data_IF_483689094100
#
_entry.id   IF_483689094100
#
_cell.length_a   1.000
_cell.length_b   1.000
_cell.length_c   1.000
_cell.angle_alpha   90.00
_cell.angle_beta   90.00
_cell.angle_gamma   90.00
#
_symmetry.space_group_name_H-M   'P 1'
#
loop_
_entity.id
_entity.type
_entity.pdbx_description
1 polymer ?
#
# COMPACT_ATOMS: atom_id res chain seq x y z
N UNK A 1 -8.64 15.72 26.40
CA UNK A 1 -8.88 14.48 26.00
C UNK A 1 -10.10 14.27 25.33
N UNK A 2 -10.17 13.82 23.66
CA UNK A 2 -11.75 13.37 23.42
C UNK A 2 -11.74 12.36 23.99
N UNK A 3 -13.36 12.07 24.11
CA UNK A 3 -14.01 11.37 24.79
C UNK A 3 -14.06 9.79 24.14
N UNK A 4 -13.93 8.40 24.72
CA UNK A 4 -13.73 7.67 23.72
C UNK A 4 -15.61 7.53 23.10
N UNK A 5 -15.17 7.22 21.77
CA UNK A 5 -16.69 7.67 21.23
C UNK A 5 -17.53 6.11 21.60
N UNK A 6 -18.50 6.44 21.33
CA UNK A 6 -19.34 5.55 21.91
C UNK A 6 -20.24 4.80 20.81
N UNK A 7 -20.24 5.77 19.59
CA UNK A 7 -21.16 5.10 18.28
C UNK A 7 -20.43 6.16 16.91
N UNK A 8 -20.49 5.18 15.97
CA UNK A 8 -20.47 6.20 14.78
C UNK A 8 -21.22 5.50 13.62
N UNK A 9 -21.25 6.23 12.11
CA UNK A 9 -21.74 5.28 10.96
C UNK A 9 -20.77 3.90 11.04
N UNK A 10 -19.53 4.33 10.89
CA UNK A 10 -18.51 3.78 10.25
C UNK A 10 -17.47 3.94 11.07
N UNK A 11 -16.82 2.28 11.06
CA UNK A 11 -15.83 2.42 12.05
C UNK A 11 -14.72 1.43 11.19
N UNK A 12 -13.73 2.07 11.54
CA UNK A 12 -12.63 1.60 10.19
C UNK A 12 -11.49 1.35 10.72
N UNK A 13 -11.34 -0.09 10.39
CA UNK A 13 -9.77 -0.66 11.07
C UNK A 13 -8.62 -0.66 10.14
N UNK A 14 -7.49 0.11 10.92
CA UNK A 14 -6.44 0.38 10.45
C UNK A 14 -5.95 1.65 9.65
N UNK A 15 -4.97 2.31 10.36
CA UNK A 15 -4.26 3.70 10.03
C UNK A 15 -3.56 3.59 8.46
N UNK A 16 -3.63 2.60 8.20
CA UNK A 16 -3.09 2.77 6.71
C UNK A 16 -3.42 3.76 5.80
N UNK A 17 -2.90 3.89 4.44
CA UNK A 17 -3.38 4.74 3.24
C UNK A 17 -5.00 4.80 3.13
N UNK A 18 -5.03 3.44 3.09
CA UNK A 18 -6.49 2.92 2.73
C UNK A 18 -7.33 3.22 3.89
N UNK A 19 -6.80 2.94 5.03
CA UNK A 19 -8.10 3.45 5.97
C UNK A 19 -8.01 4.93 6.49
N UNK A 20 -6.97 5.57 6.11
CA UNK A 20 -6.97 7.07 6.31
C UNK A 20 -7.85 7.95 5.02
N UNK A 21 -7.47 7.28 3.91
CA UNK A 21 -8.14 7.88 3.12
C UNK A 21 -9.53 7.76 2.89
N UNK A 22 -9.94 6.54 3.20
CA UNK A 22 -11.24 6.16 3.46
C UNK A 22 -11.98 7.39 4.45
N UNK A 23 -11.65 7.47 5.52
CA UNK A 23 -11.80 8.40 6.50
C UNK A 23 -11.91 9.72 6.54
N UNK A 24 -11.03 10.41 5.66
CA UNK A 24 -10.98 11.60 5.28
C UNK A 24 -12.09 11.76 4.39
N UNK A 25 -12.86 11.02 3.11
CA UNK A 25 -13.74 11.11 2.24
C UNK A 25 -14.93 11.00 2.85
N UNK A 26 -15.49 10.01 3.89
CA UNK A 26 -16.65 9.97 4.62
C UNK A 26 -16.39 11.20 5.47
N UNK A 27 -15.51 11.54 6.32
CA UNK A 27 -15.85 12.85 7.18
C UNK A 27 -16.20 13.80 6.16
N UNK A 28 -15.88 14.04 4.77
CA UNK A 28 -15.89 15.69 4.24
C UNK A 28 -17.34 15.37 3.75
N UNK A 29 -17.71 13.68 3.68
CA UNK A 29 -19.45 13.83 3.47
C UNK A 29 -20.44 13.68 4.24
N UNK A 30 -19.56 14.22 5.35
CA UNK A 30 -20.95 14.13 6.07
C UNK A 30 -20.67 13.17 7.23
N UNK A 31 -20.23 11.93 7.36
CA UNK A 31 -20.48 10.63 7.68
C UNK A 31 -19.26 10.76 9.13
N UNK A 32 -19.94 10.21 9.95
CA UNK A 32 -19.35 10.13 11.37
C UNK A 32 -18.67 8.85 11.50
N UNK A 33 -17.01 9.20 11.56
CA UNK A 33 -16.37 7.85 11.33
C UNK A 33 -15.17 7.82 12.49
N UNK A 34 -15.13 6.49 12.77
CA UNK A 34 -14.37 5.84 13.38
C UNK A 34 -13.01 5.43 13.23
N UNK A 35 -11.84 5.97 13.15
CA UNK A 35 -10.73 5.23 12.25
C UNK A 35 -9.40 4.79 14.17
N UNK A 36 -9.67 3.35 13.84
CA UNK A 36 -8.83 1.98 15.35
C UNK A 36 -8.45 2.31 14.36
N UNK A 37 -6.43 2.19 15.09
CA UNK A 37 -4.87 1.77 14.53
C UNK A 37 -4.81 0.92 15.66
N UNK A 38 -4.40 -0.23 16.08
CA UNK A 38 -3.63 -1.13 16.59
C UNK A 38 -2.08 -0.44 17.24
N UNK A 39 -1.52 0.38 16.13
CA UNK A 39 -0.68 1.39 16.47
C UNK A 39 -0.54 2.90 16.19
N UNK A 40 0.55 3.13 15.12
CA UNK A 40 0.52 4.38 15.15
C UNK A 40 0.12 4.56 13.33
N UNK A 41 -0.59 5.63 13.28
CA UNK A 41 -0.42 5.94 11.72
C UNK A 41 0.45 5.83 10.99
N UNK A 42 0.33 4.93 9.80
CA UNK A 42 0.99 4.89 8.45
C UNK A 42 2.41 3.74 9.44
N UNK A 43 2.32 3.45 10.29
CA UNK A 43 3.38 2.62 11.44
C UNK A 43 3.51 1.36 10.36
N UNK A 44 2.95 0.73 9.09
CA UNK A 44 3.48 -0.18 8.58
C UNK A 44 3.78 -0.45 7.18
N UNK A 45 2.72 -0.54 5.87
CA UNK A 45 3.37 -0.64 4.85
C UNK A 45 3.19 1.02 4.04
N UNK A 46 2.50 1.44 4.70
CA UNK A 46 1.76 2.83 4.52
C UNK A 46 2.98 3.84 4.42
N UNK A 47 4.14 3.74 5.13
CA UNK A 47 5.55 4.07 5.53
C UNK A 47 6.47 3.55 4.63
N UNK A 48 6.75 2.50 4.28
CA UNK A 48 7.72 1.57 3.61
C UNK A 48 7.75 0.90 2.41
N UNK A 49 6.59 1.36 1.22
CA UNK A 49 6.82 1.52 0.47
C UNK A 49 7.53 2.21 -0.81
N UNK A 50 7.84 1.88 -1.82
CA UNK A 50 8.79 2.83 -2.95
C UNK A 50 8.33 4.16 -3.22
N UNK A 51 7.04 4.39 -2.44
CA UNK A 51 6.87 5.89 -2.86
C UNK A 51 6.03 6.56 -4.43
N UNK A 52 6.00 5.71 -5.56
CA UNK A 52 5.58 5.60 -6.55
C UNK A 52 4.42 6.22 -6.40
N UNK A 53 3.62 6.93 -7.08
CA UNK A 53 2.07 7.44 -7.76
C UNK A 53 2.41 7.38 -8.98
N UNK A 54 1.63 6.42 -9.73
CA UNK A 54 1.65 5.29 -10.82
C UNK A 54 0.81 5.46 -11.21
N UNK A 55 0.56 5.37 -12.72
CA UNK A 55 -0.51 4.71 -13.71
C UNK A 55 0.67 3.34 -14.57
N UNK A 56 2.21 3.86 -15.12
CA UNK A 56 2.85 3.18 -15.67
C UNK A 56 2.99 1.50 -15.25
N UNK A 57 2.69 0.43 -16.62
CA UNK A 57 2.21 -0.79 -16.04
C UNK A 57 1.56 -1.45 -14.85
N UNK A 58 0.28 -0.81 -14.72
CA UNK A 58 -0.86 -1.09 -13.88
C UNK A 58 -1.63 -2.11 -14.89
N UNK A 59 -2.43 -3.32 -14.01
CA UNK A 59 -3.13 -3.93 -14.72
C UNK A 59 -4.01 -2.85 -15.48
N UNK A 60 -4.67 -3.61 -16.80
CA UNK A 60 -5.90 -2.53 -17.35
C UNK A 60 -7.21 -2.54 -16.51
N UNK A 61 -7.30 -3.45 -15.80
CA UNK A 61 -8.64 -3.09 -15.01
C UNK A 61 -8.49 -2.13 -14.16
N UNK A 62 -7.03 -2.13 -13.16
CA UNK A 62 -6.83 -1.12 -12.66
C UNK A 62 -6.96 0.64 -12.73
N UNK A 63 -6.74 0.34 -14.35
CA UNK A 63 -6.43 1.59 -15.39
C UNK A 63 -7.37 3.03 -14.53
N UNK A 64 -8.61 2.87 -14.77
CA UNK A 64 -9.31 4.05 -14.29
C UNK A 64 -9.39 4.45 -13.02
N UNK A 65 -9.27 3.86 -12.08
CA UNK A 65 -9.07 3.75 -10.81
C UNK A 65 -7.93 4.41 -10.39
N UNK A 66 -6.77 4.23 -11.07
CA UNK A 66 -5.88 5.09 -10.46
C UNK A 66 -5.25 5.79 -11.29
N UNK A 67 -6.12 6.47 -12.26
CA UNK A 67 -6.30 7.81 -12.87
C UNK A 67 -7.27 8.29 -12.48
N UNK A 68 -7.99 8.26 -11.44
CA UNK A 68 -8.95 9.26 -11.31
C UNK A 68 -8.08 9.29 -9.48
N UNK A 69 -7.13 8.08 -8.82
CA UNK A 69 -6.12 8.56 -7.81
C UNK A 69 -5.29 9.55 -7.86
N UNK A 70 -4.43 9.86 -9.42
CA UNK A 70 -3.31 10.33 -10.20
C UNK A 70 -4.39 11.75 -9.92
N UNK A 71 -5.60 12.16 -10.12
CA UNK A 71 -6.10 13.42 -10.52
C UNK A 71 -6.73 13.86 -9.09
N UNK A 72 -6.63 13.06 -7.80
CA UNK A 72 -7.22 13.64 -6.72
C UNK A 72 -5.40 13.81 -5.64
N UNK A 73 -3.99 13.09 -6.02
CA UNK A 73 -3.00 12.82 -5.51
C UNK A 73 -2.36 14.91 -6.01
N UNK A 74 -3.08 15.09 -7.01
CA UNK A 74 -2.59 16.67 -7.78
C UNK A 74 -3.03 17.46 -6.92
N UNK A 75 -4.03 17.29 -6.47
CA UNK A 75 -4.89 18.60 -5.17
C UNK A 75 -4.71 18.03 -3.71
N UNK A 76 -4.74 17.21 -3.30
CA UNK A 76 -4.58 16.82 -2.38
C UNK A 76 -3.38 17.55 -1.01
N UNK A 77 -2.48 18.57 -1.58
CA UNK A 77 -1.77 18.91 -0.77
C UNK A 77 -1.98 20.14 -0.69
N UNK A 78 -3.04 21.02 -1.74
CA UNK A 78 -3.93 22.30 -1.33
C UNK A 78 -5.20 22.09 -0.76
N UNK A 79 -5.52 20.99 -0.85
CA UNK A 79 -6.99 20.75 -0.05
C UNK A 79 -6.33 20.27 1.36
N UNK A 80 -5.52 20.00 2.02
CA UNK A 80 -5.38 19.53 2.62
C UNK A 80 -4.56 20.84 3.84
N UNK A 81 -4.39 21.90 2.65
CA UNK A 81 -3.24 22.64 3.31
C UNK A 81 -1.68 22.56 3.83
N UNK A 82 -1.61 21.33 3.20
CA UNK A 82 -0.01 20.73 3.83
C UNK A 82 0.85 19.94 2.94
N UNK A 83 1.87 20.02 3.10
CA UNK A 83 2.69 19.57 1.58
C UNK A 83 2.78 18.11 2.20
N UNK A 84 2.25 17.18 1.48
CA UNK A 84 2.17 16.01 0.92
C UNK A 84 3.73 15.11 0.33
N UNK A 85 3.97 15.78 -0.37
CA UNK A 85 5.59 15.16 -0.61
C UNK A 85 5.12 14.79 -2.13
N UNK A 86 4.16 15.05 -2.86
CA UNK A 86 3.83 14.68 -3.67
C UNK A 86 4.19 15.57 -5.03
N UNK A 87 4.85 14.60 -6.15
CA UNK A 87 5.65 15.65 -7.28
C UNK A 87 5.43 15.26 -8.52
N UNK A 88 4.62 15.67 -9.65
CA UNK A 88 4.89 14.90 -10.48
C UNK A 88 6.31 15.30 -11.12
N UNK A 89 7.23 13.56 -11.58
CA UNK A 89 8.28 14.14 -11.95
C UNK A 89 8.68 12.97 -12.77
N UNK A 90 7.37 12.12 -13.30
CA UNK A 90 7.28 11.03 -14.27
C UNK A 90 8.24 9.64 -13.89
N UNK A 91 7.48 8.86 -14.24
CA UNK A 91 8.18 7.14 -13.77
C UNK A 91 9.28 6.64 -15.38
N UNK A 92 9.84 6.03 -14.45
CA UNK A 92 10.94 5.33 -16.12
C UNK A 92 10.52 3.52 -15.32
N UNK A 93 10.43 2.46 -16.36
CA UNK A 93 10.81 1.57 -16.08
C UNK A 93 12.02 1.16 -17.42
N UNK A 94 13.39 0.86 -17.14
CA UNK A 94 14.55 1.16 -17.84
C UNK A 94 14.27 -1.02 -18.54
N UNK A 95 14.40 -1.42 -20.10
CA UNK A 95 14.85 -2.50 -20.03
C UNK A 95 16.40 -2.61 -20.25
N UNK A 96 16.66 -4.10 -20.49
CA UNK A 96 18.07 -4.55 -20.91
C UNK A 96 17.90 -5.65 -21.58
N UNK A 97 16.57 -6.25 -22.11
CA UNK A 97 16.55 -7.47 -22.76
C UNK A 97 14.89 -6.67 -23.58
N UNK A 98 15.42 -7.14 -25.09
CA UNK A 98 14.13 -7.49 -25.93
C UNK A 98 12.66 -7.43 -25.64
N UNK A 99 12.77 -8.61 -24.45
CA UNK A 99 11.11 -9.34 -24.21
C UNK A 99 10.98 -7.91 -23.23
N UNK A 100 11.73 -7.57 -22.22
CA UNK A 100 10.81 -6.46 -21.32
C UNK A 100 11.04 -5.29 -22.40
N UNK A 101 11.37 -4.95 -23.77
CA UNK A 101 11.02 -4.02 -24.40
C UNK A 101 9.26 -4.43 -24.87
N UNK A 102 9.30 -5.43 -25.58
CA UNK A 102 8.22 -5.92 -26.16
C UNK A 102 7.28 -5.87 -25.00
N UNK A 103 7.61 -6.00 -23.79
CA UNK A 103 6.29 -6.23 -22.60
C UNK A 103 6.19 -4.92 -22.63
N UNK A 104 7.20 -4.01 -22.92
CA UNK A 104 6.62 -2.62 -22.53
C UNK A 104 5.74 -1.90 -23.86
N UNK A 105 6.16 -2.29 -25.19
CA UNK A 105 5.36 -1.88 -26.34
C UNK A 105 4.45 -2.63 -26.55
N UNK A 106 3.77 -3.67 -25.64
CA UNK A 106 1.90 -4.71 -25.43
C UNK A 106 1.62 -3.67 -24.25
N UNK A 107 2.12 -3.19 -23.12
CA UNK A 107 1.50 -2.38 -22.58
C UNK A 107 1.10 -0.99 -22.93
N UNK A 108 1.92 -0.71 -23.88
CA UNK A 108 1.14 0.75 -24.57
C UNK A 108 0.22 0.50 -25.25
N UNK A 109 -0.29 -0.13 -25.76
CA UNK A 109 -1.90 -0.25 -26.32
C UNK A 109 -3.03 -0.05 -25.36
N UNK A 110 -2.85 -0.75 -24.14
CA UNK A 110 -3.45 -0.33 -22.95
C UNK A 110 -3.24 1.33 -23.05
N UNK A 111 -2.07 1.82 -22.28
CA UNK A 111 -1.69 3.32 -22.08
C UNK A 111 -2.60 4.25 -23.49
N UNK A 112 -2.39 3.87 -24.42
CA UNK A 112 -3.02 4.53 -25.71
C UNK A 112 -4.30 4.50 -25.72
N UNK A 113 -5.54 3.28 -25.56
CA UNK A 113 -6.46 2.93 -25.27
C UNK A 113 -7.14 4.30 -24.26
N UNK A 114 -6.67 4.15 -22.53
CA UNK A 114 -6.89 4.94 -21.47
C UNK A 114 -6.35 6.59 -22.52
N UNK A 115 -5.96 6.80 -22.79
CA UNK A 115 -4.64 8.04 -23.01
C UNK A 115 -4.24 8.61 -22.28
N UNK A 116 -3.04 7.72 -21.56
CA UNK A 116 -2.09 8.05 -20.62
C UNK A 116 -0.97 8.37 -21.75
N UNK A 117 -0.21 9.45 -21.34
CA UNK A 117 0.99 10.04 -22.21
C UNK A 117 2.16 9.33 -22.00
N UNK A 118 2.21 7.67 -21.84
CA UNK A 118 3.65 6.89 -21.84
C UNK A 118 4.27 6.48 -23.45
N UNK A 119 5.59 6.25 -23.52
CA UNK A 119 5.85 6.34 -24.81
C UNK A 119 7.39 5.76 -24.06
N UNK A 120 7.93 5.06 -25.18
CA UNK A 120 9.07 4.26 -25.40
C UNK A 120 10.36 5.26 -25.28
N UNK A 121 11.08 5.66 -24.75
CA UNK A 121 12.14 6.43 -24.47
C UNK A 121 13.43 5.40 -25.35
N UNK A 122 13.73 5.75 -26.92
CA UNK A 122 14.93 5.33 -27.39
C UNK A 122 16.60 4.75 -26.23
N UNK A 123 17.05 4.04 -26.31
CA UNK A 123 18.46 4.28 -25.84
C UNK A 123 19.67 5.50 -26.04
N UNK A 124 19.37 6.22 -26.98
CA UNK A 124 20.02 7.36 -27.38
C UNK A 124 19.97 8.73 -26.28
N UNK A 125 18.70 8.59 -26.00
CA UNK A 125 17.76 9.82 -25.25
C UNK A 125 17.55 9.45 -23.71
N UNK A 126 18.11 8.10 -23.38
CA UNK A 126 18.00 7.55 -21.78
C UNK A 126 18.85 8.54 -20.81
N UNK A 127 20.03 9.12 -21.42
CA UNK A 127 21.22 9.68 -21.02
C UNK A 127 20.75 11.45 -20.60
N UNK A 128 19.92 11.70 -20.99
CA UNK A 128 19.12 13.08 -21.12
C UNK A 128 18.20 13.11 -19.67
N UNK A 129 17.71 11.60 -18.85
CA UNK A 129 16.67 11.86 -17.97
C UNK A 129 17.52 10.93 -17.02
N UNK A 130 18.89 10.21 -17.45
CA UNK A 130 19.25 9.91 -16.56
C UNK A 130 21.12 9.73 -16.81
N UNK A 131 21.71 11.01 -16.46
CA UNK A 131 22.90 11.04 -16.74
C UNK A 131 23.57 10.11 -16.09
N UNK A 132 24.80 9.48 -16.47
CA UNK A 132 25.63 8.82 -15.85
C UNK A 132 25.56 7.51 -15.22
N UNK A 133 24.68 6.95 -16.37
CA UNK A 133 24.14 5.62 -16.01
C UNK A 133 25.01 4.69 -16.43
N UNK A 134 25.14 3.77 -16.08
CA UNK A 134 26.18 2.60 -16.22
C UNK A 134 26.13 2.00 -17.69
N UNK A 135 25.13 2.33 -18.85
CA UNK A 135 24.39 1.83 -19.69
C UNK A 135 23.98 0.28 -19.92
N UNK A 136 24.11 0.14 -21.06
CA UNK A 136 23.72 -1.36 -20.97
C UNK A 136 22.18 -1.27 -21.04
N UNK A 137 21.45 -0.31 -21.10
CA UNK A 137 19.68 -0.36 -21.26
C UNK A 137 19.40 -0.28 -22.70
N UNK A 138 18.16 -1.10 -23.40
CA UNK A 138 17.92 -1.39 -24.71
C UNK A 138 16.83 0.13 -24.78
N UNK A 139 16.03 0.57 -23.86
CA UNK A 139 14.73 1.25 -24.29
C UNK A 139 14.57 1.64 -22.98
N UNK A 140 13.53 2.86 -22.22
CA UNK A 140 12.70 3.09 -21.58
C UNK A 140 11.30 2.50 -21.34
N UNK A 141 10.32 2.83 -20.81
CA UNK A 141 9.22 3.00 -20.90
C UNK A 141 8.62 4.50 -20.03
N UNK A 142 8.37 5.06 -20.42
CA UNK A 142 8.41 6.75 -19.52
C UNK A 142 6.93 6.84 -19.46
N UNK A 143 6.23 7.62 -17.97
CA UNK A 143 5.00 8.23 -18.41
C UNK A 143 5.03 9.46 -17.31
N UNK A 144 5.50 10.74 -18.32
CA UNK A 144 5.34 12.34 -17.31
C UNK A 144 4.51 12.60 -16.70
N UNK A 145 3.30 12.11 -16.44
CA UNK A 145 2.77 12.28 -16.00
C UNK A 145 2.30 11.48 -14.05
N UNK A 146 3.25 10.46 -13.83
CA UNK A 146 3.53 10.28 -13.31
C UNK A 146 3.82 10.68 -11.86
N UNK A 147 4.04 10.21 -10.90
CA UNK A 147 4.43 10.94 -9.87
C UNK A 147 4.89 10.16 -8.60
N UNK A 148 5.75 10.74 -7.75
CA UNK A 148 6.19 10.06 -6.50
C UNK A 148 5.50 11.35 -5.15
N UNK A 149 5.69 10.96 -3.64
CA UNK A 149 5.21 10.87 -3.00
C UNK A 149 5.84 10.50 -1.67
N UNK A 150 5.58 11.34 -0.32
CA UNK A 150 6.23 10.87 0.75
C UNK A 150 5.43 10.08 1.11
N UNK A 151 5.48 8.91 1.64
CA UNK A 151 4.23 7.84 1.74
C UNK A 151 3.70 8.04 2.96
N UNK A 152 4.64 8.27 4.30
CA UNK A 152 4.45 8.46 5.58
C UNK A 152 3.71 10.10 5.68
N UNK A 153 4.52 10.64 4.81
CA UNK A 153 3.34 12.44 4.95
C UNK A 153 2.54 12.41 4.45
N UNK A 154 1.54 11.36 3.68
CA UNK A 154 0.71 12.04 2.64
C UNK A 154 -0.52 11.01 3.64
N UNK A 155 0.00 9.92 4.17
CA UNK A 155 -0.97 8.71 5.43
C UNK A 155 -1.09 9.80 5.90
N UNK A 156 -0.17 10.51 7.37
CA UNK A 156 -0.85 11.43 8.46
C UNK A 156 -1.14 12.30 7.95
N UNK A 157 -0.62 13.03 7.01
CA UNK A 157 -1.70 14.66 6.58
C UNK A 157 -3.33 13.79 6.29
N UNK A 158 -3.57 13.05 6.13
CA UNK A 158 -4.84 12.12 5.51
C UNK A 158 -5.70 12.09 6.36
N UNK A 159 -4.65 11.85 7.52
CA UNK A 159 -5.45 11.36 8.83
C UNK A 159 -5.56 12.55 9.68
N UNK A 160 -4.83 13.75 10.09
CA UNK A 160 -4.96 14.99 10.43
C UNK A 160 -6.78 15.61 9.89
N UNK A 161 -5.89 15.28 8.46
CA UNK A 161 -7.38 16.03 7.15
C UNK A 161 -8.79 15.22 8.10
N UNK A 162 -8.73 14.25 8.08
CA UNK A 162 -10.21 13.41 8.63
C UNK A 162 -10.44 13.86 10.09
N UNK A 163 -9.66 13.94 10.91
CA UNK A 163 -9.80 14.42 12.27
C UNK A 163 -9.99 15.97 11.98
N UNK A 164 -9.75 17.06 11.53
CA UNK A 164 -10.45 18.17 11.74
C UNK A 164 -11.78 18.44 10.58
N UNK A 165 -12.28 17.04 10.06
CA UNK A 165 -13.32 17.14 9.57
C UNK A 165 -14.28 16.39 10.69
N UNK A 166 -14.08 16.02 11.75
CA UNK A 166 -14.79 15.50 13.12
C UNK A 166 -14.40 14.11 13.15
N UNK A 167 -13.52 13.34 12.13
CA UNK A 167 -13.64 11.91 12.34
C UNK A 167 -12.76 11.69 13.79
N UNK A 168 -13.06 10.67 14.45
CA UNK A 168 -12.23 10.45 15.45
C UNK A 168 -11.03 9.32 15.22
N UNK A 169 -9.99 9.89 15.75
CA UNK A 169 -8.63 8.93 15.27
C UNK A 169 -7.85 8.23 16.57
N UNK A 170 -8.22 6.75 16.73
CA UNK A 170 -7.83 6.44 17.83
C UNK A 170 -6.53 5.62 17.34
N UNK A 171 -5.30 5.52 17.80
CA UNK A 171 -3.88 5.06 17.70
C UNK A 171 -3.66 4.26 19.08
N UNK A 172 -2.66 3.06 18.98
CA UNK A 172 -2.27 2.40 19.96
C UNK A 172 -3.69 1.65 20.47
N UNK A 173 -4.41 1.14 19.67
CA UNK A 173 -5.90 0.69 19.85
C UNK A 173 -6.18 -0.19 19.25
N UNK A 174 -6.03 -1.77 19.05
CA UNK A 174 -6.18 -2.60 18.58
C UNK A 174 -7.90 -3.36 18.98
N UNK A 175 -8.14 -3.63 17.29
CA UNK A 175 -9.40 -4.14 17.09
C UNK A 175 -9.29 -5.64 17.24
N UNK A 176 -10.48 -6.18 18.47
CA UNK A 176 -10.65 -7.51 18.63
C UNK A 176 -11.43 -8.25 17.49
N UNK A 177 -12.56 -7.49 17.27
CA UNK A 177 -13.98 -8.04 16.06
C UNK A 177 -14.83 -7.27 16.22
N UNK A 178 -16.16 -8.01 15.35
CA UNK A 178 -17.05 -7.06 15.71
C UNK A 178 -18.06 -8.17 16.03
N UNK A 179 -19.04 -7.55 16.66
CA UNK A 179 -20.26 -8.01 16.77
C UNK A 179 -21.91 -8.26 15.86
N UNK A 180 -22.22 -9.19 16.28
CA UNK A 180 -23.54 -8.65 15.03
C UNK A 180 -24.76 -9.30 16.00
N UNK A 181 -26.08 -8.69 15.45
CA UNK A 181 -27.50 -9.10 16.06
C UNK A 181 -28.06 -9.56 14.76
N UNK A 182 -28.63 -10.23 14.32
CA UNK A 182 -30.05 -10.82 14.04
C UNK A 182 -29.42 -10.67 12.17
N UNK A 183 -27.63 -10.92 12.32
CA UNK A 183 -26.82 -11.12 10.82
C UNK A 183 -26.55 -10.17 10.45
N UNK A 184 -27.20 -8.55 10.93
CA UNK A 184 -26.03 -7.08 11.11
C UNK A 184 -25.00 -6.97 11.97
N UNK A 185 -23.84 -6.33 11.39
CA UNK A 185 -23.05 -5.64 12.50
C UNK A 185 -23.76 -4.78 13.52
N UNK A 186 -23.37 -4.38 14.59
CA UNK A 186 -24.14 -3.87 15.47
C UNK A 186 -22.40 -3.25 16.63
N UNK A 187 -22.04 -3.83 16.86
CA UNK A 187 -20.92 -2.65 17.28
C UNK A 187 -19.17 -3.47 17.08
N UNK A 188 -18.25 -2.80 17.22
CA UNK A 188 -16.80 -3.27 17.23
C UNK A 188 -16.21 -3.41 18.41
N UNK A 189 -15.70 -4.26 18.70
CA UNK A 189 -14.62 -4.76 19.94
C UNK A 189 -12.93 -3.86 19.79
N UNK A 190 -12.96 -3.17 20.54
CA UNK A 190 -11.33 -2.84 20.90
C UNK A 190 -11.03 -2.74 22.33
N UNK A 191 -9.70 -2.37 22.28
CA UNK A 191 -8.76 -2.73 23.73
C UNK A 191 -9.29 -1.63 24.40
N UNK A 192 -9.85 -0.63 24.16
CA UNK A 192 -10.66 0.93 24.93
C UNK A 192 -12.14 0.77 25.09
N UNK A 193 -12.73 -0.40 24.14
CA UNK A 193 -14.24 -0.87 24.63
C UNK A 193 -14.94 -0.95 23.55
N UNK A 194 -16.57 -0.89 23.33
CA UNK A 194 -16.68 -1.26 22.23
C UNK A 194 -17.36 0.08 21.78
N UNK A 195 -17.28 0.08 20.43
CA UNK A 195 -17.73 1.57 19.26
C UNK A 195 -19.17 0.86 18.52
N UNK A 196 -20.67 1.43 19.14
CA UNK A 196 -21.68 1.15 17.70
C UNK A 196 -21.25 1.72 16.84
N UNK A 197 -21.85 0.29 15.95
CA UNK A 197 -21.98 1.06 14.60
C UNK A 197 -22.51 0.05 13.87
N UNK A 198 -22.93 -0.40 12.48
CA UNK A 198 -23.94 -0.95 11.67
C UNK A 198 -23.08 -0.99 10.33
N UNK A 199 -21.69 -0.47 10.01
CA UNK A 199 -20.79 -1.09 9.06
C UNK A 199 -19.27 -0.73 9.91
N UNK A 200 -18.69 -1.88 8.88
CA UNK A 200 -17.28 -1.80 9.75
C UNK A 200 -16.72 -2.17 8.26
N UNK A 201 -15.13 -1.73 7.93
CA UNK A 201 -14.04 -1.65 6.65
C UNK A 201 -13.04 -1.65 7.28
N UNK A 202 -12.61 -2.77 6.84
CA UNK A 202 -11.57 -3.67 7.28
C UNK A 202 -10.33 -3.20 6.37
N UNK A 203 -9.28 -2.53 6.79
CA UNK A 203 -8.53 -1.67 5.85
C UNK A 203 -7.03 -2.29 6.39
N UNK A 204 -7.26 -3.46 7.78
CA UNK A 204 -5.85 -3.96 8.29
C UNK A 204 -4.78 -4.74 7.39
N UNK A 205 -4.26 -4.30 5.99
CA UNK A 205 -3.69 -4.52 5.52
C UNK A 205 -3.16 -5.81 5.07
N UNK A 206 -2.02 -6.78 5.75
CA UNK A 206 -1.29 -7.93 5.77
C UNK A 206 -2.42 -8.79 7.08
N UNK A 207 -2.71 -8.16 8.09
CA UNK A 207 -3.67 -8.70 8.82
C UNK A 207 -5.09 -8.99 8.17
N UNK A 208 -5.76 -8.57 7.23
CA UNK A 208 -7.11 -8.20 6.99
C UNK A 208 -7.35 -10.11 6.71
N UNK A 209 -6.97 -10.75 6.40
CA UNK A 209 -7.36 -12.18 6.05
C UNK A 209 -7.10 -12.87 7.34
N UNK A 210 -6.87 -12.52 8.11
CA UNK A 210 -6.76 -13.18 9.48
C UNK A 210 -7.61 -12.76 10.44
N UNK A 211 -7.80 -11.46 10.09
CA UNK A 211 -9.66 -10.69 10.50
C UNK A 211 -10.40 -10.89 9.97
N UNK A 212 -10.53 -10.97 8.83
CA UNK A 212 -11.91 -11.54 8.05
C UNK A 212 -11.71 -13.10 8.32
N UNK A 213 -10.99 -13.76 8.23
CA UNK A 213 -10.65 -15.52 9.15
C UNK A 213 -11.52 -15.77 9.79
N UNK A 214 -11.52 -14.70 10.81
CA UNK A 214 -11.82 -14.76 12.40
C UNK A 214 -13.56 -14.90 12.56
N UNK A 215 -14.17 -14.29 11.52
CA UNK A 215 -15.54 -13.67 10.74
C UNK A 215 -15.93 -14.56 9.92
N UNK A 216 -15.43 -15.76 9.62
CA UNK A 216 -15.80 -16.59 8.63
C UNK A 216 -16.28 -15.71 6.97
N UNK A 217 -15.54 -14.62 6.95
CA UNK A 217 -15.61 -13.72 5.55
C UNK A 217 -14.77 -14.41 4.83
N UNK A 218 -14.77 -14.97 3.49
CA UNK A 218 -13.74 -15.24 2.81
C UNK A 218 -12.78 -13.90 1.69
N UNK A 219 -11.84 -14.07 2.24
CA UNK A 219 -10.61 -13.07 1.90
C UNK A 219 -9.29 -13.93 1.60
N UNK A 220 -9.39 -13.95 -0.28
CA UNK A 220 -8.30 -14.63 -0.77
C UNK A 220 -7.05 -13.65 -0.89
N UNK A 221 -6.08 -13.65 0.15
CA UNK A 221 -4.80 -12.80 0.16
C UNK A 221 -3.86 -13.47 0.63
N UNK A 222 -2.61 -13.47 -0.33
CA UNK A 222 -1.36 -14.25 0.16
C UNK A 222 -0.63 -13.00 0.45
N UNK A 223 0.52 -13.54 1.61
CA UNK A 223 1.53 -12.48 1.89
C UNK A 223 2.88 -12.58 0.89
N UNK A 224 3.34 -11.51 0.83
CA UNK A 224 4.73 -11.29 0.40
C UNK A 224 5.62 -10.70 0.81
N UNK A 225 7.13 -10.64 1.14
CA UNK A 225 7.52 -10.07 1.82
C UNK A 225 8.84 -9.16 0.58
N UNK A 226 8.71 -8.02 0.88
CA UNK A 226 9.84 -7.03 -0.01
C UNK A 226 10.84 -6.73 1.10
N UNK A 227 12.04 -6.07 0.56
CA UNK A 227 13.14 -5.46 1.10
C UNK A 227 12.98 -3.88 1.00
N UNK A 228 12.85 -2.75 1.43
CA UNK A 228 13.01 -1.40 0.89
C UNK A 228 14.12 -0.82 2.14
N UNK A 229 15.04 0.02 1.91
CA UNK A 229 15.71 0.72 2.38
C UNK A 229 15.81 2.08 2.16
N UNK A 230 16.17 2.92 2.94
CA UNK A 230 16.17 4.28 3.39
C UNK A 230 17.59 4.79 3.02
N UNK A 231 18.66 5.51 2.05
CA UNK A 231 19.88 6.40 2.49
C UNK A 231 20.10 7.39 2.96
N UNK A 232 21.16 7.85 3.78
CA UNK A 232 21.33 9.24 3.97
C UNK A 232 21.30 9.95 2.64
N UNK A 233 21.07 11.60 2.64
CA UNK A 233 21.39 12.09 1.69
C UNK A 233 22.55 11.85 0.28
N UNK A 234 22.16 11.77 -0.70
CA UNK A 234 23.05 11.66 -2.03
C UNK A 234 22.85 12.66 -2.97
N UNK A 235 24.10 12.71 -3.54
CA UNK A 235 23.70 13.66 -5.03
C UNK A 235 23.19 12.90 -6.35
N UNK A 236 22.10 13.60 -6.96
CA UNK A 236 21.27 13.68 -7.22
C UNK A 236 21.48 12.59 -8.65
N UNK A 237 21.12 11.25 -8.89
CA UNK A 237 21.25 10.87 -9.79
C UNK A 237 20.25 10.85 -11.27
N UNK A 238 18.69 11.39 -10.48
CA UNK A 238 17.55 11.72 -11.50
C UNK A 238 16.37 12.17 -10.35
N UNK A 239 15.81 12.93 -11.38
CA UNK A 239 14.55 13.71 -10.79
C UNK A 239 13.47 12.94 -10.79
N UNK A 240 13.51 11.98 -11.74
CA UNK A 240 12.42 10.97 -12.07
C UNK A 240 12.44 9.87 -10.96
N UNK A 241 11.44 8.68 -10.58
CA UNK A 241 11.48 7.75 -10.40
C UNK A 241 11.96 6.85 -11.07
N UNK A 242 12.71 5.75 -10.51
CA UNK A 242 13.21 4.80 -11.69
C UNK A 242 12.94 3.16 -11.24
N UNK A 243 12.73 2.11 -11.60
CA UNK A 243 13.01 0.80 -12.20
C UNK A 243 13.66 0.32 -12.99
N UNK A 244 14.11 -0.75 -12.28
CA UNK A 244 14.46 -1.73 -13.54
C UNK A 244 14.99 -3.20 -12.90
N UNK A 245 14.62 -4.08 -13.10
CA UNK A 245 14.87 -5.56 -12.92
C UNK A 245 15.22 -5.74 -11.78
N UNK A 246 15.80 -5.19 -11.29
CA UNK A 246 16.66 -5.55 -10.26
C UNK A 246 16.70 -4.59 -8.87
N UNK A 247 16.32 -2.85 -9.49
CA UNK A 247 16.35 -1.95 -8.63
C UNK A 247 15.15 -1.53 -8.41
N UNK A 248 14.76 -0.28 -7.87
CA UNK A 248 13.71 0.69 -7.80
C UNK A 248 14.44 1.70 -7.14
N UNK A 249 14.41 2.84 -7.62
CA UNK A 249 14.95 4.02 -7.16
C UNK A 249 14.06 5.26 -6.62
N UNK A 250 13.76 5.91 -6.29
CA UNK A 250 13.33 7.43 -6.13
C UNK A 250 14.00 8.39 -4.90
N UNK A 251 14.15 9.08 -5.56
CA UNK A 251 14.57 10.55 -4.56
C UNK A 251 13.56 11.24 -3.72
N UNK A 252 14.28 10.90 -2.60
CA UNK A 252 13.20 11.79 -1.45
C UNK A 252 13.13 13.01 -1.30
N UNK A 253 12.56 13.77 -0.21
CA UNK A 253 12.91 14.96 -0.23
C UNK A 253 13.99 15.98 0.66
N UNK A 254 13.87 14.44 1.70
CA UNK A 254 15.26 14.79 2.28
C UNK A 254 16.38 14.99 1.44
N UNK A 255 16.51 14.35 0.31
CA UNK A 255 17.90 14.46 -0.75
C UNK A 255 18.13 13.44 -0.30
N UNK A 256 17.64 12.40 0.52
CA UNK A 256 18.28 10.69 0.40
C UNK A 256 17.16 9.70 -0.88
N UNK A 257 17.24 8.48 -0.81
CA UNK A 257 16.92 7.72 -1.88
C UNK A 257 16.13 6.66 -1.28
N UNK A 258 14.88 6.56 -1.49
CA UNK A 258 14.60 4.85 -1.16
C UNK A 258 14.76 3.96 -2.43
N UNK A 259 15.25 2.86 -1.66
CA UNK A 259 15.98 2.22 -2.79
C UNK A 259 15.26 0.90 -2.63
N UNK A 260 14.66 0.04 -3.62
CA UNK A 260 14.11 -1.43 -3.22
C UNK A 260 14.54 -1.74 -4.47
N UNK A 261 14.88 -3.77 -3.64
CA UNK A 261 15.25 -4.77 -4.64
C UNK A 261 13.40 -4.99 -5.58
N UNK A 262 14.16 -5.25 -6.90
CA UNK A 262 12.95 -5.26 -7.90
C UNK A 262 12.48 -6.69 -8.45
N UNK A 263 13.87 -7.49 -8.20
CA UNK A 263 13.67 -8.73 -8.65
C UNK A 263 13.35 -10.15 -7.40
N UNK A 264 13.66 -10.02 -5.86
CA UNK A 264 13.36 -10.37 -5.35
C UNK A 264 12.57 -10.66 -4.15
N UNK A 265 11.36 -11.26 -3.50
CA UNK A 265 10.03 -11.32 -2.83
C UNK A 265 10.29 -12.51 -2.55
N UNK A 266 9.95 -12.44 -1.00
CA UNK A 266 10.29 -13.67 -0.13
C UNK A 266 8.94 -14.22 -0.36
N UNK A 267 8.17 -15.23 -0.68
CA UNK A 267 6.70 -15.92 -1.09
C UNK A 267 6.75 -16.76 0.71
N UNK A 268 6.14 -16.91 1.68
CA UNK A 268 6.42 -17.64 3.14
C UNK A 268 5.16 -18.44 3.30
N UNK A 269 4.92 -19.54 2.96
CA UNK A 269 4.49 -20.89 3.11
C UNK A 269 3.69 -20.35 4.76
N UNK A 270 2.39 -19.89 4.50
CA UNK A 270 1.37 -20.26 5.51
C UNK A 270 -0.29 -20.80 5.32
N UNK A 271 -0.83 -20.96 6.38
CA UNK A 271 -1.92 -21.46 6.26
C UNK A 271 -2.58 -20.88 5.10
N UNK A 272 -3.32 -19.27 4.85
CA UNK A 272 -3.53 -19.23 4.09
C UNK A 272 -3.27 -19.35 2.58
N UNK A 273 -2.07 -19.87 2.50
CA UNK A 273 -1.43 -20.51 0.76
C UNK A 273 -1.69 -21.76 0.78
N UNK A 274 -2.54 -22.26 1.66
CA UNK A 274 -2.90 -24.18 1.42
C UNK A 274 -4.50 -23.79 1.03
N UNK A 275 -5.02 -22.62 1.25
CA UNK A 275 -6.71 -21.95 1.00
C UNK A 275 -6.84 -21.76 -0.06
N UNK A 276 -5.93 -20.55 -0.43
CA UNK A 276 -6.19 -19.88 -1.44
C UNK A 276 -5.07 -19.86 -2.77
N UNK A 277 -3.63 -20.70 -2.68
CA UNK A 277 -2.74 -20.98 -3.61
C UNK A 277 -3.27 -21.44 -5.10
N UNK A 278 -4.61 -22.07 -4.95
CA UNK A 278 -4.70 -22.31 -6.32
C UNK A 278 -5.15 -21.29 -7.41
N UNK A 279 -6.11 -20.18 -6.86
CA UNK A 279 -6.71 -19.37 -7.04
C UNK A 279 -5.16 -18.54 -7.52
N UNK A 280 -4.38 -18.68 -6.98
CA UNK A 280 -2.84 -17.56 -7.45
C UNK A 280 -1.85 -17.99 -8.08
N UNK A 281 -2.33 -19.38 -8.53
CA UNK A 281 -1.40 -20.47 -10.00
C UNK A 281 -1.08 -19.29 -11.16
N UNK A 282 -1.79 -18.72 -11.65
CA UNK A 282 -1.64 -17.75 -12.85
C UNK A 282 -0.56 -16.72 -12.38
N UNK A 283 -0.94 -15.72 -11.28
CA UNK A 283 -0.19 -14.91 -10.92
C UNK A 283 1.50 -15.81 -10.39
N UNK A 284 1.38 -16.70 -9.85
CA UNK A 284 3.12 -17.60 -9.71
C UNK A 284 3.49 -18.11 -11.06
N UNK A 285 2.89 -18.62 -11.96
CA UNK A 285 3.74 -18.34 -13.03
C UNK A 285 3.97 -17.25 -13.78
N UNK A 286 3.53 -16.22 -13.78
CA UNK A 286 3.74 -14.81 -14.02
C UNK A 286 5.34 -14.19 -13.42
N UNK A 287 5.21 -14.65 -12.60
CA UNK A 287 6.12 -14.10 -11.16
C UNK A 287 6.80 -14.76 -10.72
N UNK A 288 7.20 -15.82 -10.91
CA UNK A 288 7.92 -17.37 -10.11
C UNK A 288 9.50 -16.43 -10.71
N UNK A 289 9.90 -15.71 -11.66
CA UNK A 289 11.36 -15.92 -11.64
C UNK A 289 11.71 -14.76 -9.95
N UNK A 290 10.51 -13.95 -9.44
CA UNK A 290 10.77 -12.85 -9.19
C UNK A 290 10.57 -13.62 -7.84
N UNK A 291 9.35 -14.76 -7.35
CA UNK A 291 9.44 -15.59 -6.28
C UNK A 291 9.68 -15.93 -5.83
N UNK A 292 10.32 -15.66 -4.28
CA UNK A 292 11.50 -17.31 -3.64
C UNK A 292 10.12 -17.92 -2.52
N UNK A 293 9.43 -18.60 -2.71
CA UNK A 293 9.15 -19.45 -2.09
C UNK A 293 9.73 -20.35 -0.74
N UNK A 294 9.15 -19.67 0.41
CA UNK A 294 10.09 -20.40 1.81
C UNK A 294 8.92 -20.98 2.93
N UNK A 295 9.29 -22.16 3.67
CA UNK A 295 8.68 -22.39 4.34
C UNK A 295 9.60 -22.10 5.14
N UNK A 296 9.04 -21.17 6.79
CA UNK A 296 9.87 -21.13 7.75
C UNK A 296 8.78 -20.70 8.80
N UNK A 297 9.16 -20.20 10.03
CA UNK A 297 8.64 -20.13 12.04
C UNK A 297 7.06 -19.05 11.29
N UNK A 298 7.07 -18.29 10.07
CA UNK A 298 5.63 -18.39 10.39
C UNK A 298 4.52 -18.91 9.80
N UNK A 299 4.70 -20.02 9.63
CA UNK A 299 3.48 -20.91 9.39
C UNK A 299 2.96 -21.28 10.61
N UNK A 300 3.39 -21.66 11.35
CA UNK A 300 3.21 -22.03 12.93
C UNK A 300 2.90 -20.43 13.69
N UNK A 301 3.56 -19.39 13.77
CA UNK A 301 3.21 -18.52 14.17
C UNK A 301 1.57 -17.53 13.77
N UNK A 302 1.21 -17.99 12.24
CA UNK A 302 -0.35 -17.22 11.83
C UNK A 302 -0.92 -18.54 12.20
N UNK A 303 -0.42 -19.95 12.36
CA UNK A 303 -1.86 -20.62 12.62
C UNK A 303 -1.79 -20.85 14.06
N UNK A 304 -1.21 -20.60 15.11
CA UNK A 304 -1.10 -20.24 16.88
C UNK A 304 -1.99 -18.80 17.19
N UNK A 305 -1.67 -17.56 16.23
CA UNK A 305 -2.30 -16.73 16.01
C UNK A 305 -4.39 -17.06 15.61
N UNK A 306 -4.29 -17.42 14.81
CA UNK A 306 -5.52 -17.51 14.33
C UNK A 306 -6.45 -18.08 15.28
N UNK A 307 -5.64 -19.30 16.06
CA UNK A 307 -6.11 -20.12 16.75
C UNK A 307 -6.52 -19.16 18.17
N UNK A 308 -5.97 -19.06 18.49
CA UNK A 308 -5.52 -18.10 19.96
C UNK A 308 -6.39 -16.93 19.60
N UNK A 309 -6.54 -16.58 18.84
CA UNK A 309 -7.95 -15.15 18.71
C UNK A 309 -8.71 -15.15 19.48
N UNK A 310 -9.26 -14.77 20.65
CA UNK A 310 -10.60 -14.59 21.32
C UNK A 310 -11.24 -13.15 20.99
N UNK A 311 -12.36 -12.64 20.95
CA UNK A 311 -12.89 -11.48 20.80
C UNK A 311 -12.83 -10.85 21.73
N UNK A 312 -12.74 -11.79 23.26
CA UNK A 312 -12.62 -11.95 24.68
C UNK A 312 -11.45 -11.72 25.20
N UNK A 313 -10.48 -12.18 24.63
CA UNK A 313 -9.39 -12.16 25.39
C UNK A 313 -8.19 -10.99 25.12
N UNK A 314 -7.45 -11.46 25.16
CA UNK A 314 -6.58 -9.73 25.10
C UNK A 314 -5.86 -9.88 23.38
N UNK A 315 -5.39 -8.82 22.79
CA UNK A 315 -5.11 -8.31 21.51
C UNK A 315 -4.09 -9.52 20.87
N UNK A 316 -4.11 -10.21 19.91
CA UNK A 316 -3.25 -10.88 19.49
C UNK A 316 -1.96 -10.10 18.81
N UNK A 317 -1.93 -8.86 18.67
CA UNK A 317 -1.53 -7.65 18.18
C UNK A 317 -0.60 -6.95 19.11
N UNK A 318 -1.11 -6.79 20.51
CA UNK A 318 -0.30 -6.41 21.88
C UNK A 318 1.17 -7.22 21.78
N UNK A 319 1.51 -7.89 21.19
CA UNK A 319 3.01 -8.78 21.08
C UNK A 319 4.08 -8.65 19.75
N UNK A 320 3.54 -7.80 18.88
CA UNK A 320 3.79 -7.90 17.89
C UNK A 320 3.77 -6.72 17.07
N UNK A 321 4.96 -5.92 17.01
CA UNK A 321 5.85 -4.74 16.66
C UNK A 321 6.02 -5.29 15.58
N UNK A 322 5.42 -4.88 14.19
CA UNK A 322 5.43 -5.62 12.95
C UNK A 322 6.93 -6.32 12.51
N UNK A 323 7.25 -7.17 12.41
CA UNK A 323 8.44 -7.96 12.36
C UNK A 323 9.26 -7.76 10.58
N UNK A 324 8.31 -6.61 9.95
CA UNK A 324 8.96 -5.71 8.66
C UNK A 324 9.68 -4.79 9.55
N UNK A 325 11.07 -4.98 10.40
CA UNK A 325 11.77 -3.92 10.49
C UNK A 325 13.22 -4.80 9.58
N UNK A 326 13.08 -3.72 8.16
CA UNK A 326 14.17 -3.49 8.06
C UNK A 326 14.85 -2.27 7.87
#
# INVERSE_FOLDING_TARGET
>A
MTSFPKESDVVIIGGGIIGVSTAYYLAKSGVSVTLVEKGIIAGEQSSRNWGFVRQQGRDPAEIPTIMRSLALWKELSKELGEDIGFKQAGVFYLANTEEQVAGYEDWLKHAKEYQIDSHIVPKAEIQKYIPNNSGGWLAALRTPSDGKAEPSKATTALARGANNLGANILTNCAVFGFETEAGRVCSVRTELGSIKTNTVLCAGGTWSSLFCGRHNIPLPQLKVRSSVLRTSPAPEISKHSIWCRDVALRRRQDGGYTVAHGSATEAPIVPDTFKWGIKYLESYKKEKSRLRIKLNGRFYKELMTARRWNIDGPSPFESELSLIHI
#
